data_IF_552642427452
#
_entry.id   IF_552642427452
#
_cell.length_a   1.000
_cell.length_b   1.000
_cell.length_c   1.000
_cell.angle_alpha   90.00
_cell.angle_beta   90.00
_cell.angle_gamma   90.00
#
_symmetry.space_group_name_H-M   'P 1'
#
loop_
_entity.id
_entity.type
_entity.pdbx_description
1 polymer ?
#
# COMPACT_ATOMS: atom_id res chain seq x y z
N UNK A 1 -3.75 19.79 -38.52
CA UNK A 1 -4.57 20.09 -39.53
C UNK A 1 -4.63 18.83 -40.33
N UNK A 2 -5.25 18.74 -41.34
CA UNK A 2 -5.99 17.79 -42.56
C UNK A 2 -5.37 16.22 -42.50
N UNK A 3 -6.26 15.41 -42.90
CA UNK A 3 -6.85 14.82 -43.60
C UNK A 3 -5.85 13.84 -44.57
N UNK A 4 -6.08 13.29 -45.53
CA UNK A 4 -7.70 12.49 -45.69
C UNK A 4 -7.47 10.97 -46.56
N UNK A 5 -7.76 10.09 -46.28
CA UNK A 5 -8.86 9.36 -47.10
C UNK A 5 -8.28 8.71 -48.32
N UNK A 6 -8.97 7.14 -48.83
CA UNK A 6 -9.23 6.94 -49.65
C UNK A 6 -8.38 5.35 -49.88
N UNK A 7 -8.86 4.43 -50.58
CA UNK A 7 -10.05 3.92 -51.25
C UNK A 7 -10.78 2.93 -51.50
N UNK A 8 -11.77 2.07 -50.98
CA UNK A 8 -12.77 1.95 -51.68
C UNK A 8 -12.33 0.77 -52.75
N UNK A 9 -13.08 -0.26 -52.44
CA UNK A 9 -14.46 -1.02 -52.64
C UNK A 9 -14.93 -2.19 -53.73
N UNK A 10 -15.45 -3.44 -53.07
CA UNK A 10 -16.26 -4.35 -53.93
C UNK A 10 -16.81 -5.67 -52.89
N UNK A 11 -17.93 -5.17 -52.37
CA UNK A 11 -19.37 -5.93 -53.33
C UNK A 11 -18.75 -7.18 -53.90
N UNK A 12 -19.58 -8.55 -52.79
CA UNK A 12 -19.82 -9.57 -54.02
C UNK A 12 -21.66 -9.55 -52.87
N UNK A 13 -22.53 -9.37 -52.88
CA UNK A 13 -23.32 -10.24 -52.12
C UNK A 13 -23.90 -11.41 -52.75
N UNK A 14 -24.30 -12.55 -51.71
CA UNK A 14 -25.39 -13.78 -52.36
C UNK A 14 -26.01 -14.26 -51.12
N UNK A 15 -27.48 -13.97 -51.11
CA UNK A 15 -28.67 -14.66 -50.07
C UNK A 15 -28.42 -16.14 -49.75
N UNK A 16 -28.39 -16.52 -48.53
CA UNK A 16 -29.16 -17.50 -48.23
C UNK A 16 -30.05 -17.25 -47.11
N UNK A 17 -31.24 -17.17 -47.36
CA UNK A 17 -32.15 -17.47 -46.45
C UNK A 17 -32.14 -18.97 -46.18
N UNK A 18 -32.41 -19.27 -44.81
CA UNK A 18 -32.45 -20.80 -44.25
C UNK A 18 -32.49 -20.25 -42.86
N UNK A 19 -33.95 -19.85 -42.39
CA UNK A 19 -34.48 -20.07 -41.34
C UNK A 19 -34.13 -21.75 -40.29
N UNK A 20 -33.81 -21.63 -39.10
CA UNK A 20 -33.37 -22.52 -38.09
C UNK A 20 -32.98 -21.90 -37.27
N UNK A 21 -34.09 -21.39 -36.88
CA UNK A 21 -34.33 -21.02 -35.04
C UNK A 21 -34.19 -22.31 -34.60
N UNK A 22 -33.82 -22.38 -33.13
CA UNK A 22 -33.45 -23.22 -32.17
C UNK A 22 -35.23 -22.99 -31.26
N UNK A 23 -36.17 -23.48 -31.79
CA UNK A 23 -37.40 -23.27 -31.30
C UNK A 23 -37.15 -23.98 -29.76
N UNK A 24 -36.52 -24.06 -29.22
CA UNK A 24 -36.31 -24.75 -27.68
C UNK A 24 -35.78 -23.51 -26.66
N UNK A 25 -36.03 -22.61 -26.61
CA UNK A 25 -35.42 -21.21 -25.56
C UNK A 25 -37.11 -20.55 -25.43
N UNK A 26 -38.43 -20.91 -26.16
CA UNK A 26 -39.58 -20.59 -25.38
C UNK A 26 -40.55 -20.78 -24.56
N UNK A 27 -39.03 -21.66 -23.45
CA UNK A 27 -39.63 -21.68 -22.05
C UNK A 27 -37.88 -20.86 -21.69
N UNK A 28 -37.53 -19.40 -21.51
CA UNK A 28 -37.51 -18.63 -21.00
C UNK A 28 -38.70 -18.39 -19.69
N UNK A 29 -38.37 -19.78 -18.63
CA UNK A 29 -38.74 -19.59 -17.05
C UNK A 29 -38.69 -18.30 -17.31
N UNK A 30 -39.51 -17.44 -17.15
CA UNK A 30 -39.74 -15.92 -16.29
C UNK A 30 -39.14 -15.92 -14.93
N UNK A 31 -38.11 -16.17 -14.71
CA UNK A 31 -37.55 -16.56 -13.44
C UNK A 31 -38.41 -15.23 -12.50
N UNK A 32 -38.97 -15.90 -11.58
CA UNK A 32 -39.52 -14.71 -11.06
C UNK A 32 -38.81 -12.88 -10.56
N UNK A 33 -39.55 -12.06 -10.96
CA UNK A 33 -38.85 -10.82 -10.47
C UNK A 33 -38.36 -11.12 -9.46
N UNK A 34 -37.25 -10.60 -8.43
CA UNK A 34 -37.06 -10.92 -7.11
C UNK A 34 -38.15 -9.80 -6.56
N UNK A 35 -38.92 -10.12 -5.75
CA UNK A 35 -40.01 -9.40 -4.75
C UNK A 35 -39.01 -8.16 -4.27
N UNK A 36 -37.96 -8.36 -3.63
CA UNK A 36 -36.91 -7.14 -2.97
C UNK A 36 -35.61 -7.89 -2.57
N UNK A 37 -34.39 -6.98 -2.84
CA UNK A 37 -33.66 -7.41 -2.67
C UNK A 37 -32.37 -7.40 -1.18
N UNK A 38 -33.45 -7.54 0.14
CA UNK A 38 -32.88 -7.50 1.27
C UNK A 38 -32.24 -8.16 1.67
N UNK A 39 -31.94 -9.69 1.14
CA UNK A 39 -30.98 -11.02 1.58
C UNK A 39 -29.54 -10.23 1.35
N UNK A 40 -29.44 -10.20 -0.18
CA UNK A 40 -27.99 -9.26 -0.62
C UNK A 40 -27.95 -8.01 -0.36
N UNK A 41 -28.43 -7.12 0.25
CA UNK A 41 -28.31 -6.06 1.11
C UNK A 41 -27.95 -6.71 2.74
N UNK A 42 -27.99 -7.17 3.06
CA UNK A 42 -27.74 -7.70 4.29
C UNK A 42 -26.34 -8.27 4.59
N UNK A 43 -26.32 -9.08 3.17
CA UNK A 43 -24.60 -9.62 2.82
C UNK A 43 -23.62 -8.85 2.93
N UNK A 44 -24.34 -7.83 2.35
CA UNK A 44 -23.27 -6.62 1.62
C UNK A 44 -22.80 -5.72 3.23
N UNK A 45 -23.51 -5.53 3.74
CA UNK A 45 -23.41 -4.99 4.86
C UNK A 45 -22.70 -5.98 5.91
N UNK A 46 -22.94 -7.12 5.96
CA UNK A 46 -22.20 -8.20 6.96
C UNK A 46 -20.93 -7.89 6.11
N UNK A 47 -20.41 -8.24 4.97
CA UNK A 47 -19.00 -7.89 4.37
C UNK A 47 -18.37 -6.32 4.16
N UNK A 48 -19.08 -5.64 4.17
CA UNK A 48 -18.73 -4.10 4.87
C UNK A 48 -17.84 -4.13 6.29
N UNK A 49 -18.63 -4.40 6.87
CA UNK A 49 -18.34 -4.52 8.59
C UNK A 49 -17.11 -5.21 8.30
N UNK A 50 -17.24 -6.41 7.90
CA UNK A 50 -15.58 -7.52 8.25
C UNK A 50 -14.60 -7.04 7.60
N UNK A 51 -15.03 -6.05 6.33
CA UNK A 51 -14.29 -5.76 5.51
C UNK A 51 -13.30 -4.11 5.82
N UNK A 52 -14.30 -3.30 6.54
CA UNK A 52 -13.87 -2.64 7.53
C UNK A 52 -13.29 -2.58 8.76
N UNK A 53 -13.33 -3.38 9.84
CA UNK A 53 -12.35 -4.37 10.67
C UNK A 53 -11.00 -4.49 10.74
N UNK A 54 -10.68 -5.62 9.12
CA UNK A 54 -10.14 -5.89 8.56
C UNK A 54 -8.58 -5.03 8.20
N UNK A 55 -9.65 -3.59 7.50
CA UNK A 55 -8.55 -2.39 6.74
C UNK A 55 -8.37 -1.76 8.21
N UNK A 56 -8.74 -1.47 9.25
CA UNK A 56 -8.63 -0.59 10.54
C UNK A 56 -7.09 -1.33 11.46
N UNK A 57 -7.18 -2.67 11.28
CA UNK A 57 -6.28 -3.47 11.60
C UNK A 57 -5.12 -3.65 10.74
N UNK A 58 -5.32 -3.85 9.71
CA UNK A 58 -4.20 -3.78 8.45
C UNK A 58 -3.11 -2.18 8.59
N UNK A 59 -3.82 -1.79 8.50
CA UNK A 59 -3.71 0.31 8.78
C UNK A 59 -2.88 0.44 9.78
N UNK A 60 -3.58 0.04 11.31
CA UNK A 60 -2.44 -0.08 12.68
C UNK A 60 -1.39 -0.79 12.64
N UNK A 61 -1.10 -2.10 11.63
CA UNK A 61 -0.17 -2.85 11.30
C UNK A 61 0.97 -1.63 10.70
N UNK A 62 0.35 -1.10 9.63
CA UNK A 62 0.93 -0.45 8.99
C UNK A 62 1.85 0.55 9.47
N UNK A 63 0.73 1.78 10.27
CA UNK A 63 1.46 2.78 11.39
C UNK A 63 2.58 1.77 11.99
N UNK A 64 2.34 1.16 12.29
CA UNK A 64 3.54 0.39 13.39
C UNK A 64 4.77 0.56 13.07
N UNK A 65 4.42 -0.13 11.80
CA UNK A 65 6.01 -0.37 10.66
C UNK A 65 6.70 0.93 10.56
N UNK A 66 6.10 1.77 10.20
CA UNK A 66 5.74 3.20 9.81
C UNK A 66 6.81 3.77 10.91
N UNK A 67 6.09 3.83 12.02
CA UNK A 67 6.39 4.10 13.57
C UNK A 67 8.14 3.62 13.72
N UNK A 68 8.13 2.27 13.37
CA UNK A 68 9.76 1.30 13.69
C UNK A 68 10.81 1.88 12.78
N UNK A 69 9.95 2.37 11.59
CA UNK A 69 11.17 2.84 10.36
C UNK A 69 11.31 4.23 11.05
N UNK A 70 10.87 4.72 11.38
CA UNK A 70 10.72 6.43 11.29
C UNK A 70 12.07 6.13 12.91
N UNK A 71 11.94 5.42 13.49
CA UNK A 71 12.96 5.52 14.57
C UNK A 71 13.99 4.82 14.41
N UNK A 72 14.07 4.15 12.96
CA UNK A 72 15.49 3.63 12.71
C UNK A 72 16.12 5.07 12.08
N UNK A 73 15.54 6.12 11.73
CA UNK A 73 15.84 7.31 10.81
C UNK A 73 16.09 8.05 11.63
N UNK A 74 15.71 8.35 12.78
CA UNK A 74 15.84 9.25 13.75
C UNK A 74 17.34 9.16 14.44
N UNK A 75 17.51 7.70 14.63
CA UNK A 75 18.53 6.75 15.12
C UNK A 75 19.81 7.01 14.65
N UNK A 76 19.67 6.80 12.91
CA UNK A 76 20.72 7.14 11.94
C UNK A 76 20.97 8.54 11.73
N UNK A 77 19.96 9.35 11.75
CA UNK A 77 20.55 10.91 11.69
C UNK A 77 21.23 11.39 12.82
N UNK A 78 21.00 11.18 13.94
CA UNK A 78 21.59 11.26 15.05
C UNK A 78 23.21 10.73 15.24
N UNK A 79 23.35 9.57 14.40
CA UNK A 79 24.67 8.95 14.05
C UNK A 79 25.44 9.71 13.05
N UNK A 80 24.93 10.30 12.16
CA UNK A 80 25.34 11.15 10.93
C UNK A 80 25.65 12.65 11.60
N UNK A 81 24.98 12.55 12.43
CA UNK A 81 25.18 14.55 12.87
C UNK A 81 26.43 14.28 13.95
N UNK A 82 26.37 13.34 14.11
CA UNK A 82 28.13 13.48 15.37
C UNK A 82 29.13 13.03 14.89
N UNK A 83 29.00 11.80 13.17
CA UNK A 83 29.72 11.71 12.55
C UNK A 83 30.11 13.24 11.67
N UNK A 84 29.42 13.87 11.36
CA UNK A 84 29.91 15.10 11.02
C UNK A 84 30.66 16.25 11.66
N UNK A 85 30.07 16.39 13.16
CA UNK A 85 30.44 17.21 14.36
C UNK A 85 32.06 16.62 14.63
N UNK A 86 32.68 15.67 14.05
CA UNK A 86 33.77 15.10 14.47
C UNK A 86 34.36 15.17 13.13
N UNK A 87 33.99 15.25 12.01
CA UNK A 87 34.63 15.75 11.08
C UNK A 87 35.19 17.14 10.70
N UNK A 88 34.28 18.34 11.56
CA UNK A 88 33.97 19.56 12.01
C UNK A 88 35.12 19.98 12.73
N UNK A 89 35.56 19.08 14.07
CA UNK A 89 36.69 19.30 14.89
C UNK A 89 37.83 18.57 14.52
N UNK A 90 37.95 17.41 13.75
CA UNK A 90 39.25 17.09 12.80
C UNK A 90 39.78 17.91 12.37
N UNK A 91 38.69 18.96 11.11
CA UNK A 91 39.09 20.04 10.36
C UNK A 91 39.77 20.98 11.29
N UNK A 92 39.53 21.68 12.88
CA UNK A 92 39.80 22.79 12.71
C UNK A 92 40.85 22.43 13.94
N UNK A 93 41.42 21.41 14.10
CA UNK A 93 42.49 20.36 14.69
C UNK A 93 43.43 20.59 14.04
N UNK A 94 43.82 20.33 12.51
CA UNK A 94 44.41 20.50 11.73
C UNK A 94 44.80 21.88 11.59
N UNK A 95 44.13 22.88 11.93
CA UNK A 95 44.73 24.36 11.98
C UNK A 95 45.42 24.96 13.13
N UNK A 96 44.44 24.49 13.72
CA UNK A 96 44.62 24.57 15.77
C UNK A 96 46.04 24.12 15.83
N UNK A 97 47.06 25.26 16.38
CA UNK A 97 48.34 24.80 17.16
C UNK A 97 48.26 24.33 18.35
N UNK A 98 49.22 23.00 17.97
CA UNK A 98 49.25 22.16 18.71
C UNK A 98 49.70 22.45 20.42
N UNK A 99 50.40 23.47 20.75
CA UNK A 99 50.34 23.52 22.49
C UNK A 99 49.45 24.72 22.40
N UNK A 100 48.67 25.57 22.14
CA UNK A 100 47.66 25.77 22.43
C UNK A 100 46.38 25.40 23.43
N UNK A 101 45.72 26.03 24.29
CA UNK A 101 44.80 25.56 25.20
C UNK A 101 43.62 25.55 23.97
N UNK A 102 43.27 25.72 23.12
CA UNK A 102 42.33 25.51 21.92
C UNK A 102 42.75 24.46 21.47
N UNK A 103 43.55 23.57 21.29
CA UNK A 103 43.71 22.29 20.15
C UNK A 103 44.06 21.25 21.64
N UNK A 104 43.73 21.75 22.91
CA UNK A 104 43.52 20.91 24.06
C UNK A 104 42.20 20.77 24.25
N UNK A 105 41.32 21.39 23.91
CA UNK A 105 39.88 21.32 24.14
C UNK A 105 39.01 20.44 22.92
N UNK A 106 39.74 20.67 21.46
CA UNK A 106 39.47 20.45 20.22
C UNK A 106 39.37 18.60 20.46
N UNK A 107 40.57 18.55 21.05
CA UNK A 107 41.10 17.14 21.71
C UNK A 107 39.87 16.29 22.46
N UNK A 108 39.75 16.81 23.80
CA UNK A 108 38.61 16.53 24.23
C UNK A 108 37.03 16.69 24.14
N UNK A 109 37.19 17.33 23.06
CA UNK A 109 35.37 17.69 22.62
C UNK A 109 35.12 16.49 21.55
N UNK A 110 36.67 16.19 20.66
CA UNK A 110 36.59 14.70 19.93
C UNK A 110 36.37 13.79 20.44
N UNK A 111 37.07 13.25 21.78
CA UNK A 111 37.00 11.93 22.46
C UNK A 111 35.57 12.06 23.24
N UNK A 112 35.35 13.09 23.65
CA UNK A 112 33.60 13.43 24.10
C UNK A 112 32.52 12.54 22.70
N UNK A 113 32.64 13.71 21.72
CA UNK A 113 31.73 13.24 20.80
C UNK A 113 32.04 11.67 20.11
N UNK A 114 32.98 10.67 20.26
CA UNK A 114 33.60 9.82 20.23
C UNK A 114 32.71 8.44 20.92
N UNK A 115 32.42 9.05 22.15
CA UNK A 115 31.72 8.40 23.37
C UNK A 115 30.14 8.58 22.77
N UNK A 116 30.07 9.18 22.43
CA UNK A 116 28.61 9.67 22.14
C UNK A 116 28.34 9.35 20.90
N UNK A 117 29.19 8.94 19.88
CA UNK A 117 29.20 8.10 18.75
C UNK A 117 28.61 6.96 18.34
N UNK A 118 29.38 6.26 19.71
CA UNK A 118 29.39 4.86 20.11
C UNK A 118 27.72 4.51 20.80
N UNK A 119 27.05 5.24 21.80
CA UNK A 119 25.99 5.48 22.09
C UNK A 119 25.09 5.57 21.00
N UNK A 120 25.36 6.22 20.16
CA UNK A 120 24.25 6.36 19.07
C UNK A 120 24.07 5.15 18.06
N UNK A 121 25.12 5.10 17.32
CA UNK A 121 25.14 3.29 17.58
C UNK A 121 25.03 2.88 17.66
N UNK A 122 24.77 2.04 19.20
CA UNK A 122 24.08 1.45 19.47
C UNK A 122 22.60 1.30 20.11
N UNK A 123 21.63 2.82 20.16
CA UNK A 123 20.59 3.12 19.54
C UNK A 123 20.21 2.73 18.30
N UNK A 124 20.65 3.05 17.18
CA UNK A 124 20.46 2.89 15.64
C UNK A 124 20.28 1.29 15.57
N UNK A 125 21.36 0.40 16.11
CA UNK A 125 21.35 -1.02 16.10
C UNK A 125 20.27 -1.49 16.63
N UNK A 126 20.17 -1.08 18.03
CA UNK A 126 18.65 -1.35 18.38
C UNK A 126 17.19 -0.65 17.90
N UNK A 127 17.23 0.03 17.54
CA UNK A 127 15.96 0.40 16.72
C UNK A 127 16.01 -0.52 15.37
N UNK A 128 17.17 -0.55 14.77
CA UNK A 128 17.41 -1.93 13.64
C UNK A 128 16.35 -2.80 13.98
N UNK A 129 17.13 -3.57 14.71
CA UNK A 129 16.31 -4.68 15.25
C UNK A 129 15.10 -4.83 15.90
N UNK A 130 14.73 -3.84 16.44
CA UNK A 130 13.28 -3.73 16.37
C UNK A 130 12.26 -3.85 14.92
N UNK A 131 13.06 -2.96 14.17
CA UNK A 131 12.16 -2.73 12.78
C UNK A 131 12.26 -3.96 11.69
N UNK A 132 13.31 -4.23 12.10
CA UNK A 132 13.61 -5.87 11.16
C UNK A 132 13.05 -7.05 12.19
N UNK A 133 12.60 -7.05 13.42
CA UNK A 133 12.52 -8.25 13.94
C UNK A 133 10.57 -7.89 14.06
N UNK A 134 10.37 -6.83 13.37
CA UNK A 134 8.42 -6.71 13.02
C UNK A 134 8.44 -7.34 11.63
N UNK A 135 7.03 -8.27 12.28
CA UNK A 135 6.66 -9.24 10.49
C UNK A 135 5.15 -8.87 10.90
N UNK A 136 5.30 -8.30 9.87
CA UNK A 136 3.07 -8.33 9.16
C UNK A 136 2.54 -9.55 9.33
N UNK A 137 1.27 -9.33 9.82
CA UNK A 137 0.34 -10.68 9.88
C UNK A 137 0.13 -10.86 8.69
N UNK A 138 0.48 -12.18 7.37
CA UNK A 138 0.33 -12.26 6.82
C UNK A 138 -0.99 -13.23 6.38
N UNK A 139 -1.45 -13.39 7.76
CA UNK A 139 -2.84 -13.89 7.83
C UNK A 139 -4.13 -13.19 7.72
N UNK A 140 -3.92 -11.99 8.26
CA UNK A 140 -4.66 -10.70 8.08
C UNK A 140 -4.84 -9.90 6.50
N UNK A 141 -3.53 -9.75 5.80
CA UNK A 141 -3.31 -9.18 4.53
C UNK A 141 -3.94 -10.22 3.89
N UNK A 142 -4.45 -12.18 3.72
CA UNK A 142 -5.35 -12.98 3.09
C UNK A 142 -6.68 -13.10 3.64
N UNK A 143 -6.78 -12.29 4.74
CA UNK A 143 -8.46 -12.12 5.36
C UNK A 143 -8.62 -11.04 4.61
N UNK A 144 -8.25 -10.07 4.73
CA UNK A 144 -8.28 -8.90 3.88
C UNK A 144 -8.66 -8.92 2.59
N UNK A 145 -7.94 -9.56 1.74
CA UNK A 145 -7.98 -9.38 0.48
C UNK A 145 -9.46 -10.94 0.22
N UNK A 146 -9.42 -11.60 0.72
CA UNK A 146 -10.50 -12.46 0.46
C UNK A 146 -12.09 -11.93 1.24
N UNK A 147 -11.89 -11.01 1.91
CA UNK A 147 -13.06 -10.29 2.81
C UNK A 147 -13.37 -9.04 1.40
N UNK A 148 -12.85 -8.35 0.77
CA UNK A 148 -12.81 -7.55 -0.23
C UNK A 148 -13.31 -8.36 -1.33
N UNK A 149 -12.77 -9.57 -1.96
CA UNK A 149 -13.68 -10.51 -2.67
C UNK A 149 -15.02 -10.24 -2.63
N UNK A 150 -14.96 -10.99 -1.08
CA UNK A 150 -16.67 -11.65 -0.79
C UNK A 150 -17.70 -10.12 -0.90
N UNK A 151 -16.78 -9.07 -0.30
CA UNK A 151 -17.66 -7.48 -0.88
C UNK A 151 -17.93 -7.35 -1.79
N UNK A 152 -17.31 -7.90 -2.88
CA UNK A 152 -17.08 -6.78 -3.99
C UNK A 152 -18.28 -8.04 -4.75
N UNK A 153 -18.34 -9.06 -4.65
CA UNK A 153 -18.80 -10.45 -4.93
C UNK A 153 -20.62 -9.95 -4.99
N UNK A 154 -20.43 -9.77 -3.32
CA UNK A 154 -22.21 -9.70 -3.10
C UNK A 154 -22.33 -8.23 -3.39
N UNK A 155 -21.61 -7.01 -3.32
CA UNK A 155 -22.21 -5.62 -4.13
C UNK A 155 -22.64 -6.25 -5.60
N UNK A 156 -21.91 -7.20 -6.50
CA UNK A 156 -22.53 -6.82 -7.82
C UNK A 156 -23.77 -7.77 -8.13
N UNK A 157 -23.76 -8.78 -6.88
CA UNK A 157 -25.33 -9.44 -6.68
C UNK A 157 -26.40 -8.95 -6.59
N UNK A 158 -26.12 -8.01 -5.39
CA UNK A 158 -26.95 -6.51 -5.01
C UNK A 158 -27.53 -5.85 -6.34
N UNK A 159 -26.41 -5.39 -6.90
CA UNK A 159 -26.65 -4.19 -8.42
C UNK A 159 -27.55 -4.97 -9.35
N UNK A 160 -27.18 -6.42 -9.37
CA UNK A 160 -27.83 -7.55 -10.46
C UNK A 160 -29.09 -7.57 -10.47
N UNK A 161 -29.98 -7.82 -9.31
CA UNK A 161 -31.20 -7.62 -8.76
C UNK A 161 -31.96 -6.39 -8.17
N UNK A 162 -31.08 -5.34 -8.04
CA UNK A 162 -31.76 -3.71 -8.11
C UNK A 162 -32.55 -3.66 -9.66
N UNK A 163 -31.41 -3.98 -10.83
CA UNK A 163 -31.82 -3.79 -11.69
C UNK A 163 -32.86 -4.94 -12.83
N UNK A 164 -32.87 -6.14 -11.84
CA UNK A 164 -33.62 -7.28 -12.73
C UNK A 164 -35.38 -6.24 -11.27
N UNK A 165 -35.19 -5.45 -10.67
CA UNK A 165 -36.75 -4.93 -10.03
C UNK A 165 -36.82 -3.90 -10.91
N UNK A 166 -35.94 -3.08 -11.40
CA UNK A 166 -36.15 -1.83 -12.02
C UNK A 166 -36.83 -1.84 -13.71
N UNK A 167 -36.43 -2.99 -14.44
CA UNK A 167 -36.88 -3.37 -15.47
C UNK A 167 -37.99 -4.30 -15.18
#
# INVERSE_FOLDING_TARGET
MAHRHGIRAAVVAASFLALVLPASLAHADAAPKPKNCNAYQKTVNRHQESADKLDERFAAEQAKSDALYDAVVDATGEVDWIMDSIGDVEENLRYADPESAEYTKLIEKREDLRKDLAKARDKERAAYNKWRGFEPDEELAQDRKKTHRLLSTAKTRLVTCQNKLAA
#
